data_IF_430634259804
#
_entry.id   IF_430634259804
#
_cell.length_a   1.000
_cell.length_b   1.000
_cell.length_c   1.000
_cell.angle_alpha   90.00
_cell.angle_beta   90.00
_cell.angle_gamma   90.00
#
_symmetry.space_group_name_H-M   'P 1'
#
loop_
_entity.id
_entity.type
_entity.pdbx_description
1 polymer ?
#
# COMPACT_ATOMS: atom_id res chain seq x y z
N UNK A 1 36.71 42.50 -38.76
CA UNK A 1 36.75 41.49 -39.41
C UNK A 1 37.70 40.10 -39.06
N UNK A 2 38.92 40.56 -38.22
CA UNK A 2 39.62 39.44 -38.43
C UNK A 2 39.56 38.86 -36.61
N UNK A 3 38.88 39.43 -35.69
CA UNK A 3 38.62 38.58 -34.61
C UNK A 3 37.88 37.56 -34.93
N UNK A 4 36.50 37.42 -35.43
CA UNK A 4 35.33 36.92 -35.94
C UNK A 4 36.39 35.35 -36.45
N UNK A 5 37.23 35.67 -37.41
CA UNK A 5 37.64 34.86 -38.43
C UNK A 5 38.44 33.79 -36.93
N UNK A 6 39.29 34.56 -36.09
CA UNK A 6 40.37 33.83 -34.94
C UNK A 6 39.61 32.65 -34.24
N UNK A 7 38.14 33.76 -33.29
CA UNK A 7 37.10 32.98 -32.70
C UNK A 7 36.76 31.75 -33.47
N UNK A 8 36.37 32.04 -34.84
CA UNK A 8 35.86 30.72 -35.05
C UNK A 8 36.80 29.67 -35.93
N UNK A 9 38.06 29.59 -35.54
CA UNK A 9 39.21 28.96 -35.79
C UNK A 9 39.43 28.05 -34.74
N UNK A 10 39.70 28.87 -33.25
CA UNK A 10 40.04 28.55 -31.89
C UNK A 10 38.37 27.41 -31.62
N UNK A 11 37.15 27.99 -31.89
CA UNK A 11 36.32 26.86 -31.98
C UNK A 11 35.61 26.16 -33.13
N UNK A 12 36.49 25.82 -33.91
CA UNK A 12 36.67 24.63 -34.86
C UNK A 12 37.25 23.55 -34.44
N UNK A 13 38.99 23.99 -34.03
CA UNK A 13 39.85 23.39 -33.54
C UNK A 13 39.58 22.78 -32.10
N UNK A 14 38.49 23.44 -31.35
CA UNK A 14 38.59 22.78 -29.79
C UNK A 14 37.23 21.70 -29.93
N UNK A 15 36.70 21.25 -31.40
CA UNK A 15 35.73 20.31 -32.01
C UNK A 15 34.39 20.44 -30.80
N UNK A 16 33.76 21.84 -30.29
CA UNK A 16 32.83 21.42 -29.01
C UNK A 16 31.43 21.05 -30.09
N UNK A 17 31.26 21.28 -30.90
CA UNK A 17 29.67 20.04 -31.35
C UNK A 17 30.13 18.69 -31.31
N UNK A 18 31.30 18.03 -31.31
CA UNK A 18 31.36 16.70 -31.19
C UNK A 18 31.64 16.29 -30.00
N UNK A 19 31.97 17.16 -28.57
CA UNK A 19 31.95 17.36 -26.96
C UNK A 19 30.34 17.37 -26.98
N UNK A 20 29.54 18.12 -27.52
CA UNK A 20 28.45 18.75 -27.04
C UNK A 20 27.39 17.03 -27.25
N UNK A 21 27.52 16.39 -28.76
CA UNK A 21 27.14 15.62 -29.34
C UNK A 21 27.53 13.85 -27.91
N UNK A 22 28.54 13.79 -27.98
CA UNK A 22 28.86 12.92 -26.94
C UNK A 22 28.48 12.93 -25.28
N UNK A 23 28.21 14.06 -25.12
CA UNK A 23 27.26 14.43 -23.54
C UNK A 23 25.69 14.38 -23.88
N UNK A 24 25.28 14.39 -25.27
CA UNK A 24 23.73 14.63 -25.59
C UNK A 24 24.02 12.68 -25.23
N UNK A 25 24.50 12.04 -26.03
CA UNK A 25 24.57 10.56 -25.66
C UNK A 25 24.66 10.03 -24.78
N UNK A 26 25.25 10.76 -23.86
CA UNK A 26 25.54 10.29 -22.73
C UNK A 26 24.60 10.46 -21.73
N UNK A 27 23.76 12.04 -22.14
CA UNK A 27 22.32 11.97 -21.13
C UNK A 27 21.28 10.92 -21.61
N UNK A 28 21.21 11.01 -22.49
CA UNK A 28 20.14 9.74 -23.09
C UNK A 28 20.42 8.35 -22.77
N UNK A 29 21.77 7.96 -22.84
CA UNK A 29 22.12 6.91 -22.18
C UNK A 29 21.54 6.88 -20.41
N UNK A 30 22.08 7.64 -20.07
CA UNK A 30 21.73 7.80 -18.59
C UNK A 30 20.48 8.20 -17.85
N UNK A 31 19.39 8.57 -18.99
CA UNK A 31 18.14 9.52 -18.63
C UNK A 31 17.27 7.84 -18.21
N UNK A 32 17.08 6.88 -18.88
CA UNK A 32 15.96 5.62 -18.61
C UNK A 32 15.94 4.90 -17.46
N UNK A 33 17.26 4.40 -17.48
CA UNK A 33 17.84 3.61 -16.20
C UNK A 33 17.24 4.08 -15.05
N UNK A 34 16.86 5.19 -14.46
CA UNK A 34 16.74 5.27 -13.09
C UNK A 34 14.89 5.67 -12.72
N UNK A 35 14.67 6.34 -14.20
CA UNK A 35 12.77 6.29 -14.26
C UNK A 35 12.01 4.39 -14.42
N UNK A 36 13.02 3.72 -15.60
CA UNK A 36 12.77 2.46 -15.35
C UNK A 36 12.99 1.48 -13.48
N UNK A 37 13.52 2.66 -12.78
CA UNK A 37 13.96 2.08 -11.67
C UNK A 37 12.75 2.17 -10.76
N UNK A 38 12.88 3.83 -10.79
CA UNK A 38 11.68 4.41 -9.73
C UNK A 38 10.04 3.48 -10.07
N UNK A 39 9.66 3.41 -11.37
CA UNK A 39 8.62 2.91 -11.71
C UNK A 39 8.61 1.09 -11.20
N UNK A 40 9.90 0.56 -11.24
CA UNK A 40 9.54 -1.22 -10.98
C UNK A 40 9.46 -0.69 -9.42
N UNK A 41 9.89 -0.08 -8.38
CA UNK A 41 10.09 0.02 -7.36
C UNK A 41 8.88 0.46 -6.75
N UNK A 42 7.95 1.39 -7.22
CA UNK A 42 6.55 2.26 -6.88
C UNK A 42 5.65 1.01 -7.15
N UNK A 43 5.99 -0.01 -8.31
CA UNK A 43 4.95 -1.40 -8.49
C UNK A 43 5.12 -2.40 -7.41
N UNK A 44 6.28 -2.63 -6.92
CA UNK A 44 6.60 -3.40 -5.84
C UNK A 44 5.79 -2.67 -4.81
N UNK A 45 6.19 -2.24 -4.20
CA UNK A 45 5.65 -1.27 -3.12
C UNK A 45 4.13 -1.38 -3.51
N UNK A 46 3.87 -1.33 -4.40
CA UNK A 46 2.16 -1.26 -4.28
C UNK A 46 1.66 -2.81 -4.28
N UNK A 47 2.03 -3.38 -4.92
CA UNK A 47 1.90 -4.95 -4.41
C UNK A 47 1.96 -5.39 -3.51
N UNK A 48 3.05 -5.21 -2.69
CA UNK A 48 3.40 -5.35 -0.99
C UNK A 48 2.39 -4.54 0.02
N UNK A 49 2.15 -3.40 -0.13
CA UNK A 49 0.56 -3.18 0.16
C UNK A 49 -0.51 -3.55 -0.09
N UNK A 50 -0.78 -3.84 -1.41
CA UNK A 50 -2.17 -4.63 -1.40
C UNK A 50 -2.06 -5.86 -0.61
N UNK A 51 -0.79 -6.38 -0.65
CA UNK A 51 -0.93 -7.79 -0.10
C UNK A 51 -0.90 -7.70 1.76
N UNK A 52 -0.39 -6.96 2.14
CA UNK A 52 -0.11 -6.37 3.32
C UNK A 52 -2.16 -5.99 4.10
N UNK A 53 -2.77 -5.38 3.18
CA UNK A 53 -4.19 -4.99 2.94
C UNK A 53 -4.90 -6.31 3.07
N UNK A 54 -4.74 -7.09 2.40
CA UNK A 54 -5.51 -8.44 2.33
C UNK A 54 -4.77 -9.15 3.14
N UNK A 55 -4.04 -9.25 3.76
CA UNK A 55 -3.43 -9.73 5.07
C UNK A 55 -4.53 -9.39 6.47
N UNK A 56 -4.34 -8.26 6.55
CA UNK A 56 -4.99 -7.03 7.24
C UNK A 56 -6.22 -7.30 7.44
N UNK A 57 -7.13 -6.99 6.15
CA UNK A 57 -8.51 -7.62 6.23
C UNK A 57 -8.72 -9.38 6.53
N UNK A 58 -7.84 -9.94 6.02
CA UNK A 58 -7.88 -11.41 6.71
C UNK A 58 -7.59 -11.47 7.93
N UNK A 59 -6.88 -11.13 8.71
CA UNK A 59 -6.59 -11.03 10.09
C UNK A 59 -7.30 -9.79 10.72
N UNK A 60 -7.94 -8.48 10.47
CA UNK A 60 -9.01 -7.76 10.86
C UNK A 60 -10.30 -8.12 10.38
N UNK A 61 -10.99 -8.21 11.90
CA UNK A 61 -12.41 -8.47 11.94
C UNK A 61 -12.85 -7.23 12.16
N UNK A 62 -12.15 -6.21 12.01
CA UNK A 62 -13.26 -4.50 11.80
C UNK A 62 -13.55 -4.55 10.17
N UNK A 63 -12.93 -5.51 8.75
CA UNK A 63 -13.65 -5.44 7.91
C UNK A 63 -14.74 -6.03 7.30
N UNK A 64 -15.28 -6.83 8.45
CA UNK A 64 -16.56 -7.60 8.36
C UNK A 64 -17.34 -6.55 9.08
N UNK A 65 -17.01 -5.52 9.76
CA UNK A 65 -17.99 -4.56 10.46
C UNK A 65 -18.89 -3.42 9.88
N UNK A 66 -17.97 -2.96 8.82
CA UNK A 66 -17.72 -1.94 7.91
C UNK A 66 -18.90 -2.25 7.01
N UNK A 67 -19.53 -3.52 6.50
CA UNK A 67 -20.57 -3.79 6.11
C UNK A 67 -21.78 -4.36 6.76
N UNK A 68 -21.99 -3.76 7.72
CA UNK A 68 -23.30 -4.05 8.62
C UNK A 68 -22.88 -4.83 9.92
N UNK A 69 -21.84 -5.96 9.76
CA UNK A 69 -21.96 -6.83 10.73
C UNK A 69 -21.53 -6.17 12.19
N UNK A 70 -21.35 -6.90 13.25
CA UNK A 70 -20.83 -6.70 14.27
C UNK A 70 -19.99 -7.88 14.77
N UNK A 71 -18.81 -6.89 15.58
CA UNK A 71 -17.84 -8.12 16.15
C UNK A 71 -18.18 -8.83 17.98
N UNK A 72 -18.55 -9.91 17.71
CA UNK A 72 -19.05 -10.19 20.07
C UNK A 72 -17.58 -10.60 20.38
N UNK A 73 -17.42 -9.76 21.59
CA UNK A 73 -16.19 -10.47 22.29
C UNK A 73 -16.54 -10.68 23.65
N UNK A 74 -16.40 -11.31 24.11
CA UNK A 74 -16.75 -11.28 25.77
C UNK A 74 -16.14 -9.87 26.82
N UNK A 75 -16.20 -9.62 28.05
CA UNK A 75 -15.97 -9.12 28.81
C UNK A 75 -14.65 -8.51 29.42
N UNK A 76 -13.63 -9.84 29.04
CA UNK A 76 -12.08 -9.70 29.04
C UNK A 76 -11.48 -9.38 27.34
N UNK A 77 -12.36 -8.92 26.97
CA UNK A 77 -11.90 -8.71 24.83
C UNK A 77 -11.59 -9.57 24.36
N UNK A 78 -12.06 -11.13 24.50
CA UNK A 78 -11.65 -12.36 24.30
C UNK A 78 -12.93 -12.63 22.42
N UNK A 79 -12.49 -12.65 21.39
CA UNK A 79 -13.30 -12.14 20.40
C UNK A 79 -14.39 -14.21 20.43
N UNK A 80 -15.45 -13.93 20.35
CA UNK A 80 -16.81 -15.02 20.21
C UNK A 80 -16.72 -15.12 18.93
N UNK A 81 -16.15 -16.21 18.01
CA UNK A 81 -15.65 -17.18 17.03
C UNK A 81 -16.78 -18.20 16.44
N UNK A 82 -17.01 -18.69 17.51
CA UNK A 82 -18.18 -19.89 17.30
C UNK A 82 -18.72 -19.56 18.75
N UNK A 83 -20.51 -20.35 18.42
CA UNK A 83 -21.57 -20.28 19.70
C UNK A 83 -21.08 -21.21 20.41
N UNK A 84 -20.54 -22.18 20.07
CA UNK A 84 -19.82 -22.86 21.36
C UNK A 84 -19.01 -22.52 22.56
N UNK A 85 -18.55 -20.99 22.49
CA UNK A 85 -17.46 -20.47 22.75
C UNK A 85 -19.06 -19.41 23.81
N UNK A 86 -19.43 -19.54 23.77
CA UNK A 86 -20.42 -18.31 24.85
C UNK A 86 -21.42 -19.43 25.65
N UNK A 87 -21.99 -19.01 26.83
CA UNK A 87 -23.16 -19.86 27.37
C UNK A 87 -24.21 -18.61 26.98
N UNK A 88 -25.72 -19.68 27.43
CA UNK A 88 -26.70 -18.55 27.75
C UNK A 88 -26.61 -17.73 28.99
N UNK A 89 -26.99 -16.78 29.05
CA UNK A 89 -27.04 -15.63 30.41
C UNK A 89 -25.46 -15.03 30.17
N UNK A 90 -23.94 -15.40 29.40
CA UNK A 90 -23.15 -14.88 29.38
C UNK A 90 -23.30 -13.07 28.98
N UNK A 91 -22.80 -12.64 29.44
CA UNK A 91 -22.53 -10.81 29.03
C UNK A 91 -21.44 -10.75 27.79
N UNK A 92 -21.65 -10.54 26.75
CA UNK A 92 -20.95 -9.70 25.60
C UNK A 92 -21.62 -8.75 25.06
N UNK A 93 -19.97 -8.13 23.79
CA UNK A 93 -19.82 -6.86 23.87
C UNK A 93 -20.31 -6.47 22.10
N UNK A 94 -20.82 -6.10 21.65
CA UNK A 94 -20.80 -6.22 19.79
C UNK A 94 -20.43 -5.04 19.56
N UNK A 95 -19.74 -5.08 19.29
CA UNK A 95 -18.84 -3.76 18.53
C UNK A 95 -19.04 -3.42 16.84
N UNK A 96 -19.74 -2.37 16.62
CA UNK A 96 -20.08 -2.12 15.15
C UNK A 96 -19.67 -0.75 14.96
N UNK A 97 -19.87 0.09 13.76
CA UNK A 97 -18.98 0.75 12.95
C UNK A 97 -19.20 2.06 13.88
N UNK A 98 -20.35 2.49 14.42
CA UNK A 98 -20.17 3.79 14.99
C UNK A 98 -20.01 3.54 16.46
N UNK A 99 -19.99 2.30 17.23
CA UNK A 99 -19.77 2.08 18.77
C UNK A 99 -19.72 0.87 18.97
N UNK A 100 -20.18 0.85 20.51
CA UNK A 100 -20.38 -0.81 21.22
C UNK A 100 -21.86 -0.84 21.57
N UNK A 101 -22.12 -2.29 21.82
CA UNK A 101 -23.40 -2.29 22.36
C UNK A 101 -23.09 -3.41 23.43
N UNK A 102 -23.74 -3.64 24.57
CA UNK A 102 -23.59 -4.41 25.75
C UNK A 102 -24.39 -5.57 25.65
N UNK A 103 -25.03 -6.54 25.34
CA UNK A 103 -26.06 -7.43 24.74
C UNK A 103 -25.79 -8.77 26.13
N UNK A 104 -26.89 -9.56 26.22
CA UNK A 104 -26.76 -11.00 26.64
C UNK A 104 -26.75 -12.11 26.06
N UNK A 105 -26.58 -13.11 25.89
CA UNK A 105 -26.79 -14.50 25.15
C UNK A 105 -28.11 -14.76 26.16
N UNK A 106 -29.29 -15.05 24.79
CA UNK A 106 -30.37 -15.36 25.38
C UNK A 106 -30.52 -17.06 25.47
N UNK A 107 -30.15 -17.24 24.14
CA UNK A 107 -29.66 -18.55 23.69
C UNK A 107 -28.87 -19.02 22.36
N UNK A 108 -28.25 -20.36 22.52
CA UNK A 108 -27.04 -20.82 21.39
C UNK A 108 -27.83 -21.65 20.72
N UNK A 109 -27.64 -21.89 19.08
CA UNK A 109 -28.32 -22.54 18.42
C UNK A 109 -26.69 -23.32 17.87
N UNK A 110 -26.58 -24.53 17.85
CA UNK A 110 -25.48 -25.03 16.88
C UNK A 110 -26.13 -25.83 16.04
N UNK A 111 -26.59 -24.90 15.05
CA UNK A 111 -26.97 -25.06 13.52
C UNK A 111 -26.56 -26.58 12.80
N UNK A 112 -27.27 -27.74 12.91
CA UNK A 112 -26.61 -29.14 12.15
C UNK A 112 -27.25 -29.22 10.91
N UNK A 113 -26.57 -28.82 10.12
CA UNK A 113 -26.30 -29.16 8.52
C UNK A 113 -25.26 -29.33 8.27
#
# INVERSE_FOLDING_TARGET
RAGLRHAAAVLRATQPRRRLALLRERLQSLGPRPQAAIVRELQRDTERLRSLVRSLEAVSPLATVARGYALISREDGSLVRSVTQVETGEAVVARVGDGALRLRVEATDTGSN
#
